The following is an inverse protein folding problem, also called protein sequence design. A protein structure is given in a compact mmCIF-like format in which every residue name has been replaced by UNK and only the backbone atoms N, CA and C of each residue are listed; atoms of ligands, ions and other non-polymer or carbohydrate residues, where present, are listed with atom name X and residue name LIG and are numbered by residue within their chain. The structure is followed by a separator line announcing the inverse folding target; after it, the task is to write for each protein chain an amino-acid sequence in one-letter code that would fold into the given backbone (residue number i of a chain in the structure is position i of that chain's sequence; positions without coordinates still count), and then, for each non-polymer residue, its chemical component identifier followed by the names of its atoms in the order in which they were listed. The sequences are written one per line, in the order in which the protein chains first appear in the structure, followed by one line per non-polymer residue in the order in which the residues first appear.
data_IF_153003589046
#
_entry.id   IF_153003589046
#
_cell.length_a   1.000
_cell.length_b   1.000
_cell.length_c   1.000
_cell.angle_alpha   90.00
_cell.angle_beta   90.00
_cell.angle_gamma   90.00
#
_symmetry.space_group_name_H-M   'P 1'
#
loop_
_entity.id
_entity.type
_entity.pdbx_description
1 polymer ?
#
# COMPACT_ATOMS: atom_id res chain seq x y z
N UNK A 1 8.28 -17.68 12.52
CA UNK A 1 8.57 -17.47 12.39
C UNK A 1 8.30 -16.46 11.81
N UNK A 2 8.79 -16.43 11.76
CA UNK A 2 8.77 -14.42 11.88
C UNK A 2 7.73 -14.20 10.81
N UNK A 3 8.28 -13.38 10.16
CA UNK A 3 7.45 -13.00 8.63
C UNK A 3 6.01 -13.16 8.98
N UNK A 4 5.08 -12.50 10.17
CA UNK A 4 3.88 -12.67 10.56
C UNK A 4 3.11 -11.66 9.71
N UNK A 5 3.67 -10.46 9.15
CA UNK A 5 3.52 -9.13 8.44
C UNK A 5 2.26 -10.08 7.18
N UNK A 6 0.94 -9.29 7.51
CA UNK A 6 -0.01 -10.25 6.48
C UNK A 6 0.26 -9.29 5.04
N UNK A 7 -0.45 -9.80 4.31
CA UNK A 7 -0.62 -9.12 3.08
C UNK A 7 -1.97 -8.25 3.04
N UNK A 8 -2.36 -6.92 2.67
CA UNK A 8 -2.87 -6.29 2.95
C UNK A 8 -3.35 -5.71 1.32
N UNK A 9 -4.74 -5.49 1.32
CA UNK A 9 -5.12 -5.27 -0.11
C UNK A 9 -5.72 -3.64 -0.03
N UNK A 10 -4.68 -3.11 -1.23
CA UNK A 10 -4.62 -1.67 -1.10
C UNK A 10 -6.04 -0.89 -1.39
N UNK A 11 -6.47 -2.03 -2.54
CA UNK A 11 -7.85 -1.22 -2.64
C UNK A 11 -9.12 -1.74 -2.05
N UNK A 12 -8.84 -2.13 -1.03
CA UNK A 12 -9.90 -2.48 0.15
C UNK A 12 -9.67 -1.79 1.56
N UNK A 13 -8.50 -1.99 1.88
CA UNK A 13 -8.49 -1.40 3.36
C UNK A 13 -8.63 -0.44 3.98
N UNK A 14 -9.03 0.30 4.51
CA UNK A 14 -9.10 1.87 5.05
C UNK A 14 -7.65 2.45 5.36
N UNK A 15 -7.99 3.52 5.94
CA UNK A 15 -7.22 4.10 6.34
C UNK A 15 -6.15 3.75 7.23
N UNK A 16 -7.22 2.86 8.82
CA UNK A 16 -6.58 2.75 9.66
C UNK A 16 -6.07 1.35 9.82
N UNK A 17 -6.65 0.33 8.98
CA UNK A 17 -5.57 -1.02 8.53
C UNK A 17 -4.54 -0.47 7.98
N UNK A 18 -4.25 0.66 6.66
CA UNK A 18 -3.51 0.52 6.19
C UNK A 18 -1.87 1.29 7.17
N UNK A 19 -2.75 2.13 7.77
CA UNK A 19 -1.38 3.46 8.47
C UNK A 19 -0.82 2.41 9.55
N UNK A 20 -1.47 0.90 10.12
CA UNK A 20 -1.37 0.04 11.09
C UNK A 20 0.22 -0.93 10.64
N UNK A 21 0.06 -1.06 9.04
CA UNK A 21 1.00 -1.39 8.29
C UNK A 21 2.25 -1.04 8.66
N UNK A 22 3.70 -2.02 9.20
CA UNK A 22 4.62 -1.72 9.34
C UNK A 22 5.29 -1.33 8.75
N UNK A 23 5.30 -1.31 6.71
CA UNK A 23 6.14 -0.94 6.08
C UNK A 23 5.06 0.23 4.99
N UNK A 24 3.78 0.95 5.76
CA UNK A 24 3.14 1.73 4.86
C UNK A 24 3.36 2.92 5.96
N UNK A 25 2.98 2.91 7.03
CA UNK A 25 2.67 3.95 7.80
C UNK A 25 1.50 4.83 7.39
N UNK A 26 1.57 5.83 8.34
CA UNK A 26 0.67 6.70 8.24
C UNK A 26 0.60 7.73 6.72
N UNK A 27 1.37 8.36 6.70
CA UNK A 27 1.84 8.70 5.19
C UNK A 27 1.82 8.66 4.17
N UNK A 28 1.93 7.44 3.80
CA UNK A 28 2.10 5.99 2.79
C UNK A 28 0.46 6.08 2.60
N UNK A 29 -0.39 5.95 3.88
CA UNK A 29 -1.59 5.47 4.12
C UNK A 29 -2.63 6.75 3.37
N UNK A 30 -2.04 7.81 3.45
CA UNK A 30 -2.98 9.00 3.34
C UNK A 30 -2.88 8.70 1.80
N UNK A 31 -1.88 9.10 1.02
CA UNK A 31 -1.28 8.67 -0.28
C UNK A 31 -2.04 7.65 -0.95
N UNK A 32 -2.57 6.24 -0.74
CA UNK A 32 -3.06 5.40 -0.82
C UNK A 32 -4.34 5.69 -1.18
N UNK A 33 -5.01 5.91 -0.28
CA UNK A 33 -6.45 6.00 0.49
C UNK A 33 -7.03 7.23 -0.70
N UNK A 34 -6.10 8.85 -0.90
CA UNK A 34 -6.48 9.58 -1.91
C UNK A 34 -5.91 9.01 -3.14
N UNK A 35 -5.48 8.39 -3.60
CA UNK A 35 -5.10 7.95 -4.64
C UNK A 35 -5.99 7.30 -5.59
N UNK A 36 -6.90 6.27 -4.33
CA UNK A 36 -8.02 5.46 -5.04
C UNK A 36 -9.26 6.23 -4.98
N UNK A 37 -9.54 7.11 -4.04
CA UNK A 37 -10.25 8.19 -4.04
C UNK A 37 -10.67 9.27 -5.36
N UNK A 38 -9.40 9.77 -5.85
CA UNK A 38 -9.58 10.25 -6.88
C UNK A 38 -9.58 9.79 -8.36
N UNK A 39 -8.86 8.58 -8.45
CA UNK A 39 -8.34 7.45 -9.83
C UNK A 39 -8.73 6.18 -9.58
N UNK A 40 -9.70 5.83 -8.85
CA UNK A 40 -10.14 4.36 -8.89
C UNK A 40 -9.32 3.58 -8.21
N UNK A 41 -9.98 2.28 -8.03
CA UNK A 41 -8.80 1.16 -7.98
C UNK A 41 -7.48 1.16 -8.08
N UNK A 42 -6.85 0.27 -7.81
CA UNK A 42 -5.17 -0.02 -8.50
C UNK A 42 -5.44 -1.22 -9.35
N UNK A 43 -4.80 -1.12 -10.69
CA UNK A 43 -5.24 -2.19 -11.31
C UNK A 43 -4.38 -3.14 -10.85
N UNK A 44 -2.93 -2.83 -10.93
CA UNK A 44 -1.78 -3.84 -9.85
C UNK A 44 -1.18 -3.25 -8.99
N UNK A 45 -0.48 -3.83 -8.11
CA UNK A 45 0.58 -3.82 -7.04
C UNK A 45 1.32 -2.75 -7.53
N UNK A 46 2.10 -2.96 -8.62
CA UNK A 46 2.87 -2.03 -9.31
C UNK A 46 2.66 -0.92 -9.24
N UNK A 47 1.72 -0.41 -9.11
CA UNK A 47 0.78 0.78 -9.92
C UNK A 47 0.85 1.78 -8.65
N UNK A 48 1.14 0.96 -7.08
CA UNK A 48 1.65 1.99 -6.38
C UNK A 48 2.87 2.69 -6.15
N UNK A 49 3.64 2.34 -7.21
CA UNK A 49 4.81 3.19 -7.58
C UNK A 49 4.41 3.98 -8.33
N UNK A 50 3.63 4.71 -8.48
CA UNK A 50 2.89 5.62 -9.45
C UNK A 50 2.93 6.62 -8.34
N UNK A 51 2.71 6.35 -6.91
CA UNK A 51 2.90 7.59 -5.94
C UNK A 51 4.32 8.19 -5.48
N UNK A 52 4.18 9.46 -5.69
CA UNK A 52 5.63 10.17 -5.84
C UNK A 52 6.32 10.30 -4.35
N UNK A 53 5.67 9.76 -3.32
CA UNK A 53 6.63 9.89 -2.19
C UNK A 53 7.63 8.19 -1.86
N UNK A 54 6.70 7.25 -3.06
CA UNK A 54 7.34 6.07 -2.72
C UNK A 54 8.55 5.56 -3.60
N UNK A 55 9.85 5.30 -3.06
CA UNK A 55 10.78 5.00 -3.66
C UNK A 55 10.92 3.44 -4.42
N UNK A 56 11.70 2.56 -5.07
CA UNK A 56 11.90 1.69 -5.73
C UNK A 56 12.35 0.97 -4.53
N UNK A 57 12.85 1.16 -3.59
CA UNK A 57 13.27 0.62 -2.52
C UNK A 57 12.54 0.09 -1.23
N UNK A 58 11.88 1.59 -0.95
CA UNK A 58 10.05 1.24 -0.30
C UNK A 58 9.12 0.17 -1.42
N UNK A 59 9.28 0.35 -2.18
CA UNK A 59 8.05 -0.65 -2.55
C UNK A 59 8.83 -1.33 -3.11
N UNK A 60 10.16 -1.88 -3.04
CA UNK A 60 10.62 -3.53 -2.97
C UNK A 60 10.28 -4.23 -1.78
N UNK A 61 10.11 -3.60 -0.47
CA UNK A 61 9.97 -3.97 0.87
C UNK A 61 8.54 -4.18 1.18
N UNK A 62 7.93 -3.21 0.34
CA UNK A 62 6.38 -3.63 0.85
C UNK A 62 5.46 -4.40 -0.14
N UNK A 63 6.28 -4.45 -1.87
CA UNK A 63 5.18 -5.37 -2.43
C UNK A 63 5.01 -6.47 -2.65
N UNK A 64 6.15 -7.40 -1.34
CA UNK A 64 5.16 -9.07 -1.17
C UNK A 64 4.24 -9.04 0.42
N UNK A 65 3.80 -7.47 0.40
CA UNK A 65 2.52 -7.87 1.21
C UNK A 65 1.70 -7.24 1.03
N UNK A 66 1.45 -6.74 0.00
CA UNK A 66 0.96 -5.87 -1.23
C UNK A 66 -0.35 -6.66 -2.16
N UNK A 67 -1.77 -6.74 -2.00
CA UNK A 67 -2.49 -7.06 -3.09
C UNK A 67 -3.43 -6.03 -3.52
N UNK A 68 -4.32 -6.55 -4.80
CA UNK A 68 -5.42 -6.11 -5.39
C UNK A 68 -5.96 -6.67 -5.72
N UNK A 69 -6.29 -7.59 -5.21
CA UNK A 69 -7.76 -8.58 -6.04
C UNK A 69 -8.93 -8.00 -6.09
#
# INVERSE_FOLDING_TARGET
KSGNIKKININTANLEELKTHPYIRYNLANVIVNFRNQHGNFATVEDIKKIMILSDEAFDKLQPYLAVN
#
